data_IF_425174130731
#
_entry.id   IF_425174130731
#
_cell.length_a   1.000
_cell.length_b   1.000
_cell.length_c   1.000
_cell.angle_alpha   90.00
_cell.angle_beta   90.00
_cell.angle_gamma   90.00
#
_symmetry.space_group_name_H-M   'P 1'
#
loop_
_entity.id
_entity.type
_entity.pdbx_description
1 polymer ?
#
# COMPACT_ATOMS: atom_id res chain seq x y z
N UNK A 1 -6.55 2.82 12.31
CA UNK A 1 -7.50 2.99 11.55
C UNK A 1 -7.31 1.36 10.51
N UNK A 2 -8.22 0.68 11.04
CA UNK A 2 -8.78 -0.93 10.29
C UNK A 2 -9.01 -0.68 8.69
N UNK A 3 -8.27 -1.20 7.87
CA UNK A 3 -8.36 -1.23 6.52
C UNK A 3 -8.10 -2.87 6.30
N UNK A 4 -9.59 -3.43 5.03
CA UNK A 4 -9.17 -4.49 4.25
C UNK A 4 -8.70 -3.46 2.68
N UNK A 5 -7.53 -4.27 2.27
CA UNK A 5 -6.78 -3.89 1.76
C UNK A 5 -6.71 -4.93 0.52
N UNK A 6 -6.73 -4.60 -0.66
CA UNK A 6 -6.24 -5.65 -2.36
C UNK A 6 -4.54 -5.53 -2.28
N UNK A 7 -3.94 -6.44 -1.62
CA UNK A 7 -2.54 -6.42 -1.82
C UNK A 7 -1.80 -6.56 -3.51
N UNK A 8 -0.40 -6.43 -3.77
CA UNK A 8 0.05 -6.94 -5.11
C UNK A 8 0.25 -8.25 -5.38
N UNK A 9 -0.01 -8.86 -3.91
CA UNK A 9 -0.07 -10.80 -4.27
C UNK A 9 -1.14 -11.52 -4.58
N UNK A 10 -2.19 -10.68 -4.59
CA UNK A 10 -3.32 -11.05 -5.09
C UNK A 10 -4.41 -11.22 -3.91
N UNK A 11 -3.82 -10.98 -2.95
CA UNK A 11 -4.68 -11.38 -1.36
C UNK A 11 -5.24 -10.28 -0.67
N UNK A 12 -6.04 -10.58 0.22
CA UNK A 12 -6.69 -9.53 0.94
C UNK A 12 -5.85 -9.28 2.10
N UNK A 13 -5.51 -8.18 2.73
CA UNK A 13 -4.60 -8.10 3.95
C UNK A 13 -5.85 -7.30 5.09
N UNK A 14 -5.74 -7.21 5.91
CA UNK A 14 -6.53 -6.81 7.02
C UNK A 14 -5.03 -5.89 7.39
N UNK A 15 -4.96 -4.25 7.70
CA UNK A 15 -3.83 -3.26 8.15
C UNK A 15 -4.38 -2.14 8.71
N UNK A 16 -3.56 -1.95 10.25
CA UNK A 16 -4.04 -1.31 10.96
C UNK A 16 -2.64 0.43 10.83
N UNK A 17 -3.34 1.62 10.34
CA UNK A 17 -1.95 2.34 10.12
C UNK A 17 -2.68 3.45 12.13
N UNK A 18 -1.95 3.32 12.14
CA UNK A 18 -1.50 4.49 13.56
C UNK A 18 -0.30 5.57 13.24
N UNK A 19 -0.51 6.92 12.94
CA UNK A 19 0.31 7.81 12.34
C UNK A 19 1.07 7.40 11.06
N UNK A 20 2.32 7.18 11.02
CA UNK A 20 3.19 7.15 9.98
C UNK A 20 3.42 6.17 9.76
N UNK A 21 2.91 4.61 10.68
CA UNK A 21 3.37 3.37 10.69
C UNK A 21 2.08 2.70 10.46
N UNK A 22 2.23 1.68 9.42
CA UNK A 22 0.94 0.56 8.85
C UNK A 22 1.10 -0.48 9.46
N UNK A 23 0.77 -1.09 9.69
CA UNK A 23 0.65 -2.84 10.24
C UNK A 23 -0.03 -3.82 9.30
N UNK A 24 0.66 -4.41 8.53
CA UNK A 24 -0.19 -5.60 8.36
C UNK A 24 -0.45 -7.01 9.36
N UNK A 25 -1.81 -6.96 9.58
CA UNK A 25 -1.77 -7.73 10.92
C UNK A 25 -2.38 -9.69 10.39
N UNK A 26 -2.10 -9.54 8.63
CA UNK A 26 -2.14 -10.99 8.12
C UNK A 26 -0.69 -11.69 7.47
N UNK A 27 0.57 -10.26 7.67
CA UNK A 27 1.77 -10.92 7.83
C UNK A 27 2.64 -10.56 8.72
N UNK A 28 1.78 -9.69 9.67
CA UNK A 28 3.28 -9.46 10.43
C UNK A 28 4.18 -8.30 9.94
N UNK A 29 3.97 -7.74 9.08
CA UNK A 29 4.68 -6.51 8.39
C UNK A 29 4.82 -5.93 8.79
N UNK A 30 5.37 -4.63 9.30
CA UNK A 30 5.66 -2.92 9.94
C UNK A 30 6.19 -2.48 8.40
N UNK A 31 5.66 -0.98 8.25
CA UNK A 31 5.91 0.04 6.83
C UNK A 31 5.89 1.11 7.66
N UNK A 32 6.71 2.44 7.43
CA UNK A 32 6.55 3.72 7.45
C UNK A 32 5.94 4.20 6.29
N UNK A 33 4.96 4.58 6.39
CA UNK A 33 4.08 5.55 5.38
C UNK A 33 3.81 6.70 4.97
N UNK A 34 4.78 7.70 4.13
CA UNK A 34 4.63 9.57 4.20
C UNK A 34 3.75 9.70 3.30
N UNK A 35 2.45 10.69 3.59
CA UNK A 35 1.78 10.99 2.52
C UNK A 35 2.69 11.85 1.45
N UNK A 36 2.66 12.06 0.12
CA UNK A 36 3.57 12.97 -0.56
C UNK A 36 1.86 13.85 -1.04
N UNK A 37 0.61 13.07 -1.36
CA UNK A 37 -0.44 13.90 -2.22
C UNK A 37 -0.76 12.67 -1.82
N UNK A 38 -2.48 13.35 -1.88
CA UNK A 38 -4.11 13.04 -2.11
C UNK A 38 -4.02 11.78 -2.03
N UNK A 39 -3.62 10.79 -2.73
CA UNK A 39 -2.96 9.39 -3.64
C UNK A 39 -2.12 8.89 -3.49
N UNK A 40 -0.97 9.38 -3.04
CA UNK A 40 0.04 9.20 -3.46
C UNK A 40 0.98 9.25 -1.50
N UNK A 41 2.07 7.98 -1.39
CA UNK A 41 2.51 7.97 -0.19
C UNK A 41 3.72 7.18 -1.00
N UNK A 42 4.85 7.42 -0.29
CA UNK A 42 6.17 6.66 0.44
C UNK A 42 6.17 5.72 1.13
N UNK A 43 6.58 4.72 1.05
CA UNK A 43 6.28 3.72 1.99
C UNK A 43 7.77 3.13 1.80
N UNK A 44 8.23 2.96 3.49
CA UNK A 44 9.48 2.19 3.57
C UNK A 44 9.21 1.30 4.24
N UNK A 45 9.58 -0.07 3.74
CA UNK A 45 9.58 -1.35 4.55
C UNK A 45 11.00 -2.44 4.26
N UNK A 46 10.59 -3.46 4.52
CA UNK A 46 11.88 -4.44 4.29
C UNK A 46 12.62 -4.31 3.28
N UNK A 47 11.66 -4.45 2.08
CA UNK A 47 12.47 -4.75 0.94
C UNK A 47 12.65 -3.16 0.19
N UNK A 48 12.76 -1.77 0.90
CA UNK A 48 13.76 -0.58 0.71
C UNK A 48 12.11 0.28 0.87
N UNK A 49 12.52 1.38 -0.09
CA UNK A 49 11.41 2.32 -0.18
C UNK A 49 10.75 2.31 -1.80
N UNK A 50 9.10 2.51 -1.71
CA UNK A 50 8.60 2.26 -2.57
C UNK A 50 7.30 3.18 -2.42
N UNK A 51 6.94 3.63 -3.76
CA UNK A 51 5.66 4.06 -3.87
C UNK A 51 4.87 3.70 -4.07
N UNK A 52 3.51 4.03 -3.14
CA UNK A 52 1.98 3.48 -3.17
C UNK A 52 1.26 4.31 -3.63
N UNK A 53 0.05 4.27 -4.66
CA UNK A 53 -0.94 4.88 -5.29
C UNK A 53 -1.80 4.07 -4.59
N UNK A 54 -2.88 5.27 -4.31
CA UNK A 54 -4.14 4.24 -3.01
C UNK A 54 -4.90 5.07 -4.60
N UNK A 55 -6.09 4.43 -4.71
CA UNK A 55 -7.11 4.02 -5.32
C UNK A 55 -8.53 3.47 -4.46
N UNK A 56 -9.26 4.27 -3.58
CA UNK A 56 -10.26 4.33 -2.72
C UNK A 56 -9.51 3.11 -2.05
N UNK A 57 -10.09 1.52 -1.44
CA UNK A 57 -9.35 0.96 -0.71
C UNK A 57 -8.64 -0.31 -1.38
N UNK A 58 -8.25 0.32 -2.53
CA UNK A 58 -7.19 -0.56 -3.46
C UNK A 58 -5.71 0.24 -3.32
N UNK A 59 -4.35 -0.55 -2.89
CA UNK A 59 -3.45 0.27 -2.60
C UNK A 59 -2.61 -0.50 -3.90
N UNK A 60 -1.93 0.01 -4.51
CA UNK A 60 -0.28 -0.23 -5.17
C UNK A 60 0.94 -0.26 -4.63
N UNK A 61 1.29 -1.02 -4.49
CA UNK A 61 2.71 -0.64 -4.56
C UNK A 61 3.91 -0.64 -6.04
N UNK A 62 4.77 -0.01 -6.27
CA UNK A 62 5.33 0.26 -7.51
C UNK A 62 6.25 -1.14 -8.04
N UNK A 63 5.39 -2.38 -7.97
CA UNK A 63 5.16 -3.61 -8.55
C UNK A 63 5.02 -3.82 -9.82
N UNK A 64 6.09 -4.73 -10.80
CA UNK A 64 5.42 -4.49 -12.32
C UNK A 64 4.30 -5.43 -11.99
N UNK A 65 3.28 -5.84 -12.85
CA UNK A 65 1.92 -6.87 -13.23
C UNK A 65 0.46 -6.27 -12.95
N UNK A 66 0.26 -4.26 -12.43
CA UNK A 66 -0.95 -3.49 -12.54
C UNK A 66 -1.04 -2.72 -12.89
N UNK A 67 0.23 -2.36 -14.04
CA UNK A 67 0.28 -1.30 -14.76
C UNK A 67 -0.67 -0.64 -15.67
N UNK A 68 -1.26 -2.37 -16.21
CA UNK A 68 -2.88 -2.32 -16.96
C UNK A 68 -4.49 -1.54 -15.96
N UNK A 69 -4.10 -1.36 -14.73
CA UNK A 69 -5.31 -0.85 -14.10
C UNK A 69 -5.34 0.48 -14.28
N UNK A 70 -4.54 1.56 -14.41
CA UNK A 70 -4.20 2.66 -14.23
C UNK A 70 -3.81 3.23 -15.80
N UNK A 71 -3.54 2.27 -16.87
CA UNK A 71 -3.57 2.89 -18.01
C UNK A 71 -4.86 3.03 -19.02
N UNK A 72 -5.31 4.10 -18.35
CA UNK A 72 -6.67 4.77 -19.27
C UNK A 72 -6.23 5.05 -20.38
N UNK A 73 -6.65 4.63 -21.67
CA UNK A 73 -6.89 5.19 -23.04
C UNK A 73 -7.91 5.88 -23.12
#
# INVERSE_FOLDING_TARGET
MYQNVFGSDGQIHLENQVGCQRFNLTTDEAKTVVPITKNMSTVFGKDGVETEIQVEQMRQLDKPGFGWLFNKR
#
